data_IF_202405278000
#
_entry.id   IF_202405278000
#
_cell.length_a   1.000
_cell.length_b   1.000
_cell.length_c   1.000
_cell.angle_alpha   90.00
_cell.angle_beta   90.00
_cell.angle_gamma   90.00
#
_symmetry.space_group_name_H-M   'P 1'
#
loop_
_entity.id
_entity.type
_entity.pdbx_description
1 polymer ?
#
# COMPACT_ATOMS: atom_id res chain seq x y z
N UNK A 1 -4.48 6.95 0.32
CA UNK A 1 -3.28 6.81 -0.72
C UNK A 1 -3.81 7.76 -1.91
N UNK A 2 -3.08 8.38 -2.56
CA UNK A 2 -3.32 8.88 -3.71
C UNK A 2 -2.47 8.87 -4.88
N UNK A 3 -3.17 8.30 -6.32
CA UNK A 3 -2.28 8.03 -7.32
C UNK A 3 -2.75 8.58 -8.43
N UNK A 4 -1.28 8.97 -9.19
CA UNK A 4 -1.79 9.37 -11.04
C UNK A 4 -0.81 8.34 -11.94
N UNK A 5 -0.85 7.90 -12.06
CA UNK A 5 -2.08 7.15 -13.07
C UNK A 5 -2.88 6.33 -12.06
N UNK A 6 -2.57 4.96 -11.65
CA UNK A 6 -2.57 4.17 -10.87
C UNK A 6 -2.51 3.46 -9.66
N UNK A 7 -2.92 3.00 -8.46
CA UNK A 7 -2.13 2.16 -7.58
C UNK A 7 -3.52 1.58 -7.16
N UNK A 8 -2.78 0.09 -6.69
CA UNK A 8 -3.28 -1.01 -6.45
C UNK A 8 -2.66 -1.30 -4.87
N UNK A 9 -3.80 -1.49 -3.97
CA UNK A 9 -3.08 -2.24 -2.50
C UNK A 9 -3.80 -3.56 -2.08
N UNK A 10 -3.02 -4.11 -1.45
CA UNK A 10 -3.17 -5.69 -0.76
C UNK A 10 -2.76 -5.39 0.71
N UNK A 11 -3.63 -6.06 1.32
CA UNK A 11 -3.73 -6.49 3.06
C UNK A 11 -3.59 -8.10 3.07
N UNK A 12 -2.38 -8.33 4.16
CA UNK A 12 -2.90 -9.69 5.12
C UNK A 12 -2.19 -10.98 3.40
N UNK A 13 -2.79 -12.04 3.80
CA UNK A 13 -2.73 -12.55 2.85
C UNK A 13 -2.85 -12.43 1.42
N UNK A 14 -3.38 -11.47 1.25
CA UNK A 14 -3.76 -11.40 -0.98
C UNK A 14 -2.40 -10.12 -0.77
N UNK A 15 -1.54 -9.75 0.09
CA UNK A 15 -0.14 -9.31 -0.32
C UNK A 15 0.50 -10.04 -0.70
N UNK A 16 0.55 -11.58 -0.41
CA UNK A 16 1.55 -12.70 -0.80
C UNK A 16 1.35 -13.11 -2.53
N UNK A 17 -0.03 -13.00 -2.76
CA UNK A 17 0.14 -13.65 -4.17
C UNK A 17 -1.46 -13.42 -5.12
N UNK A 18 -2.01 -13.84 -6.21
CA UNK A 18 -3.00 -14.15 -7.00
C UNK A 18 -3.87 -12.73 -7.11
N UNK A 19 -3.02 -11.43 -7.60
CA UNK A 19 -3.31 -9.73 -7.57
C UNK A 19 -4.56 -9.88 -9.00
N UNK A 20 -5.10 -9.61 -8.57
CA UNK A 20 -6.07 -8.71 -9.65
C UNK A 20 -6.81 -7.75 -9.40
N UNK A 21 -7.17 -7.14 -10.16
CA UNK A 21 -8.19 -5.73 -9.74
C UNK A 21 -9.33 -5.90 -9.06
N UNK A 22 -10.25 -6.97 -9.00
CA UNK A 22 -11.44 -7.86 -8.20
C UNK A 22 -10.75 -7.65 -6.72
N UNK A 23 -9.75 -8.15 -6.33
CA UNK A 23 -8.96 -8.33 -4.90
C UNK A 23 -8.54 -7.10 -4.47
N UNK A 24 -8.26 -6.49 -4.78
CA UNK A 24 -7.32 -5.17 -4.15
C UNK A 24 -8.65 -4.61 -3.41
N UNK A 25 -7.85 -4.46 -2.56
CA UNK A 25 -8.25 -3.77 -0.65
C UNK A 25 -8.35 -2.28 -0.36
N UNK A 26 -7.65 -1.86 -1.70
CA UNK A 26 -7.69 0.00 -1.70
C UNK A 26 -6.88 0.30 -3.81
N UNK A 27 -7.69 1.68 -4.01
CA UNK A 27 -7.34 1.25 -5.61
C UNK A 27 -7.50 3.18 -5.53
N UNK A 28 -6.61 3.58 -5.77
CA UNK A 28 -6.81 4.86 -5.98
C UNK A 28 -6.53 5.22 -7.58
N UNK A 29 -7.53 5.64 -8.49
CA UNK A 29 -7.43 5.37 -10.22
C UNK A 29 -7.56 6.83 -10.48
N UNK A 30 -6.92 7.20 -11.15
CA UNK A 30 -6.64 8.51 -12.04
C UNK A 30 -7.97 8.63 -12.95
N UNK A 31 -8.89 9.19 -13.11
CA UNK A 31 -10.08 9.61 -13.66
C UNK A 31 -10.07 10.50 -15.33
N UNK A 32 -10.41 9.81 -15.88
CA UNK A 32 -10.72 10.62 -17.75
C UNK A 32 -12.21 10.09 -17.26
N UNK A 33 -12.55 11.99 -18.34
CA UNK A 33 -12.05 12.61 -19.21
C UNK A 33 -11.47 13.88 -18.24
N UNK A 34 -11.94 13.84 -16.99
CA UNK A 34 -11.75 15.04 -16.16
C UNK A 34 -10.31 15.76 -14.96
N UNK A 35 -9.09 14.58 -15.70
CA UNK A 35 -8.11 14.46 -14.89
C UNK A 35 -8.15 14.84 -13.71
N UNK A 36 -8.97 13.82 -13.02
CA UNK A 36 -8.63 14.23 -11.64
C UNK A 36 -7.86 12.49 -11.03
N UNK A 37 -6.67 13.27 -10.09
CA UNK A 37 -5.98 11.67 -9.61
C UNK A 37 -6.56 11.10 -8.56
N UNK A 38 -6.20 10.09 -8.75
CA UNK A 38 -7.42 9.14 -7.74
C UNK A 38 -6.96 8.82 -6.28
N UNK A 39 -7.92 8.83 -5.17
CA UNK A 39 -7.54 8.91 -3.61
C UNK A 39 -8.45 7.39 -3.27
N UNK A 40 -7.67 6.69 -2.54
CA UNK A 40 -8.84 5.43 -1.64
C UNK A 40 -8.05 5.86 -0.20
N UNK A 41 -8.88 5.08 0.63
CA UNK A 41 -8.43 4.62 2.07
C UNK A 41 -8.67 3.17 2.37
N UNK A 42 -7.96 3.04 3.18
CA UNK A 42 -8.38 1.94 3.68
C UNK A 42 -7.95 1.55 5.35
N UNK A 43 -8.78 1.08 6.10
CA UNK A 43 -8.68 1.36 7.67
C UNK A 43 -8.59 -0.33 8.03
N UNK A 44 -7.52 -0.54 8.65
CA UNK A 44 -7.01 -1.65 9.75
C UNK A 44 -7.22 -1.36 11.10
N UNK A 45 -7.45 -2.69 12.02
CA UNK A 45 -7.31 -2.99 13.62
C UNK A 45 -6.77 -3.83 13.99
N UNK A 46 -5.53 -3.48 13.68
CA UNK A 46 -4.55 -4.45 14.14
C UNK A 46 -4.40 -4.95 15.42
N UNK A 47 -4.59 -5.93 16.45
CA UNK A 47 -4.00 -6.07 17.49
C UNK A 47 -2.53 -6.27 17.76
N UNK A 48 -2.54 -6.17 19.04
CA UNK A 48 -0.90 -5.66 19.35
C UNK A 48 0.04 -6.84 18.64
N UNK A 49 1.05 -6.28 18.75
CA UNK A 49 2.35 -7.23 17.67
C UNK A 49 2.65 -8.04 16.22
N UNK A 50 1.16 -7.64 15.78
CA UNK A 50 1.24 -8.28 14.75
C UNK A 50 1.36 -7.18 13.14
N UNK A 51 2.11 -8.25 12.41
CA UNK A 51 2.51 -7.34 11.26
C UNK A 51 1.72 -7.50 10.00
N UNK A 52 1.49 -6.21 9.80
CA UNK A 52 0.66 -6.12 8.38
C UNK A 52 1.01 -6.33 6.87
N UNK A 53 1.03 -7.78 6.52
CA UNK A 53 1.45 -7.82 4.93
C UNK A 53 0.98 -6.58 4.12
N UNK A 54 1.97 -5.86 3.50
CA UNK A 54 1.26 -4.88 2.78
C UNK A 54 2.01 -5.48 1.54
N UNK A 55 1.22 -4.68 0.18
CA UNK A 55 1.75 -5.10 -1.78
C UNK A 55 0.94 -3.86 -1.69
N UNK A 56 1.69 -2.74 -2.72
CA UNK A 56 1.08 -1.84 -3.18
C UNK A 56 2.04 -2.14 -5.19
N UNK A 57 1.60 -1.73 -5.72
CA UNK A 57 1.61 -1.67 -7.36
C UNK A 57 1.20 0.04 -7.76
N UNK A 58 2.02 0.62 -8.22
CA UNK A 58 1.83 1.93 -8.76
C UNK A 58 2.51 1.99 -10.25
N UNK A 59 1.43 2.11 -10.89
CA UNK A 59 1.39 2.09 -12.62
C UNK A 59 1.25 3.69 -13.30
N UNK A 60 2.14 4.28 -14.09
CA UNK A 60 1.79 5.76 -14.75
C UNK A 60 1.93 5.24 -15.80
N UNK A 61 0.66 5.89 -16.55
CA UNK A 61 0.55 5.49 -18.08
C UNK A 61 1.13 6.93 -19.02
N UNK A 62 1.03 8.16 -18.65
CA UNK A 62 1.21 9.09 -19.58
C UNK A 62 1.44 10.18 -18.77
N UNK A 63 2.45 11.44 -19.49
CA UNK A 63 2.95 12.72 -19.04
C UNK A 63 3.58 12.12 -17.35
N UNK A 64 3.60 13.67 -16.46
CA UNK A 64 4.01 13.25 -14.84
C UNK A 64 3.18 12.49 -14.14
N UNK A 65 3.59 11.59 -13.25
CA UNK A 65 3.18 10.76 -12.18
C UNK A 65 3.21 11.04 -10.57
N UNK A 66 2.53 10.57 -10.14
CA UNK A 66 2.47 10.87 -8.92
C UNK A 66 2.03 9.29 -7.59
N UNK A 67 2.26 9.22 -6.91
CA UNK A 67 1.89 8.16 -5.91
C UNK A 67 2.55 8.26 -4.49
N UNK A 68 1.42 8.61 -3.41
CA UNK A 68 1.62 9.28 -2.04
C UNK A 68 0.68 7.90 -1.50
N UNK A 69 1.62 7.30 -0.34
CA UNK A 69 1.21 6.58 0.94
C UNK A 69 1.25 7.04 1.99
N UNK A 70 0.28 7.21 3.03
CA UNK A 70 0.01 8.22 3.90
C UNK A 70 -0.92 7.18 4.95
N UNK A 71 0.09 6.98 6.07
CA UNK A 71 -1.11 5.79 7.23
C UNK A 71 -0.84 6.86 8.29
N UNK A 72 -1.83 6.88 8.98
CA UNK A 72 -2.27 7.76 10.09
C UNK A 72 -2.92 6.60 11.09
N UNK A 73 -2.20 7.04 12.74
CA UNK A 73 -3.06 6.61 13.85
C UNK A 73 -4.75 7.48 14.09
N UNK A 74 -5.10 6.32 14.95
CA UNK A 74 -6.47 6.75 15.38
C UNK A 74 -6.31 8.32 15.70
N UNK A 75 -5.24 8.58 16.43
CA UNK A 75 -5.28 10.06 17.22
C UNK A 75 -4.58 10.97 15.72
N UNK A 76 -4.29 10.84 14.64
CA UNK A 76 -3.86 11.66 13.69
C UNK A 76 -2.76 11.81 13.29
N UNK A 77 -1.94 11.06 14.11
CA UNK A 77 -0.24 10.76 13.88
C UNK A 77 -0.11 10.35 12.62
N UNK A 78 0.65 11.28 11.63
CA UNK A 78 1.05 10.51 10.36
C UNK A 78 2.46 9.70 11.04
N UNK A 79 2.10 8.33 10.55
CA UNK A 79 3.43 7.32 10.92
C UNK A 79 4.30 6.92 9.48
N UNK A 80 3.44 7.41 8.43
CA UNK A 80 4.38 7.24 7.13
C UNK A 80 3.62 8.13 6.54
N UNK A 81 4.81 8.67 5.92
CA UNK A 81 4.21 9.79 4.82
C UNK A 81 5.79 10.43 3.85
N UNK A 82 5.09 11.33 3.10
CA UNK A 82 6.28 11.95 2.04
C UNK A 82 7.58 12.53 3.18
N UNK A 83 6.76 13.44 4.21
CA UNK A 83 7.32 14.16 5.05
C UNK A 83 7.66 13.78 6.12
N UNK A 84 7.34 12.42 6.62
CA UNK A 84 7.53 11.56 8.19
C UNK A 84 9.11 10.82 7.46
N UNK A 85 10.16 11.00 8.44
CA UNK A 85 11.31 10.22 8.58
C UNK A 85 11.15 9.27 8.81
N UNK A 86 11.70 8.06 7.95
CA UNK A 86 12.15 6.90 8.53
C UNK A 86 11.61 6.26 10.15
N UNK A 87 10.41 5.43 10.38
CA UNK A 87 10.12 4.90 11.81
C UNK A 87 10.15 3.76 11.87
N UNK A 88 10.28 3.37 12.59
CA UNK A 88 10.22 1.70 13.30
C UNK A 88 8.83 0.64 12.74
N UNK A 89 8.02 1.76 11.93
CA UNK A 89 6.33 0.61 11.90
C UNK A 89 6.43 0.24 10.62
N UNK A 90 7.17 0.34 9.20
CA UNK A 90 7.71 -0.24 7.88
C UNK A 90 9.02 -0.81 8.00
N UNK A 91 8.45 -2.34 7.96
CA UNK A 91 9.71 -3.36 8.41
C UNK A 91 9.71 -4.34 7.26
N UNK A 92 11.02 -4.98 6.66
CA UNK A 92 11.00 -5.82 5.54
C UNK A 92 10.76 -7.09 5.72
N UNK A 93 11.28 -7.04 6.93
CA UNK A 93 11.18 -8.73 7.84
C UNK A 93 10.42 -8.35 9.41
N UNK A 94 9.49 -9.65 9.81
CA UNK A 94 9.55 -9.29 11.12
C UNK A 94 10.43 -9.85 12.16
N UNK A 95 10.38 -9.84 13.34
CA UNK A 95 11.91 -10.03 14.09
C UNK A 95 11.88 -11.51 14.31
N UNK A 96 11.42 -12.20 13.71
CA UNK A 96 10.57 -13.48 14.36
C UNK A 96 10.11 -14.38 13.24
N UNK A 97 9.13 -15.56 13.00
CA UNK A 97 8.16 -16.04 12.21
C UNK A 97 7.02 -15.46 12.10
N UNK A 98 6.85 -14.48 12.87
CA UNK A 98 5.16 -14.07 12.82
C UNK A 98 4.81 -13.60 11.54
N UNK A 99 5.42 -12.95 10.47
CA UNK A 99 5.30 -12.72 9.18
C UNK A 99 5.98 -13.11 8.27
N UNK A 100 5.18 -14.59 7.45
CA UNK A 100 6.03 -14.85 6.14
C UNK A 100 6.70 -13.76 4.96
N UNK A 101 8.16 -14.48 4.93
CA UNK A 101 8.90 -13.47 3.99
C UNK A 101 8.49 -13.05 2.64
N UNK A 102 8.08 -12.04 1.81
CA UNK A 102 7.89 -12.25 0.73
C UNK A 102 8.65 -13.06 -0.35
N UNK A 103 8.27 -13.59 -1.31
CA UNK A 103 9.12 -13.95 -2.08
C UNK A 103 10.16 -13.01 -2.94
N UNK A 104 11.14 -13.38 -3.79
CA UNK A 104 12.08 -12.64 -4.79
C UNK A 104 11.19 -11.93 -5.26
N UNK A 105 11.44 -10.56 -5.48
CA UNK A 105 10.82 -9.87 -6.88
C UNK A 105 10.84 -10.48 -8.35
N UNK A 106 9.93 -10.50 -8.40
CA UNK A 106 9.93 -11.67 -10.09
C UNK A 106 9.47 -13.12 -9.98
N UNK A 107 9.48 -13.69 -9.13
CA UNK A 107 8.92 -15.28 -8.55
C UNK A 107 7.80 -15.06 -7.48
N UNK A 108 6.97 -14.39 -7.57
CA UNK A 108 5.48 -14.33 -6.94
C UNK A 108 4.48 -14.99 -8.13
N UNK A 109 3.38 -15.08 -6.98
CA UNK A 109 2.37 -16.30 -7.64
C UNK A 109 1.40 -15.80 -7.79
#
# INVERSE_FOLDING_TARGET
MYANDAVYLWLGVKAYGGWTLGNADAKALHNQPDHIAGSASFEVNPTESVYIPIRFVYGQAQYGGGFMLKVTTPNGQVIVGNNVDAGPYVVRYSCGSSAPVFPPFGSEI
#
